data_IF_830775363526
#
_entry.id   IF_830775363526
#
_cell.length_a   1.000
_cell.length_b   1.000
_cell.length_c   1.000
_cell.angle_alpha   90.00
_cell.angle_beta   90.00
_cell.angle_gamma   90.00
#
_symmetry.space_group_name_H-M   'P 1'
#
loop_
_entity.id
_entity.type
_entity.pdbx_description
1 polymer ?
#
# COMPACT_ATOMS: atom_id res chain seq x y z
N UNK A 1 -40.15 -16.13 8.49
CA UNK A 1 -41.11 -16.37 6.98
C UNK A 1 -40.66 -17.66 6.36
N UNK A 2 -40.74 -18.49 5.77
CA UNK A 2 -40.36 -19.87 4.54
C UNK A 2 -40.12 -19.11 3.49
N UNK A 3 -38.90 -19.17 2.72
CA UNK A 3 -38.15 -18.45 1.81
C UNK A 3 -38.62 -19.75 0.72
N UNK A 4 -38.75 -19.73 -0.36
CA UNK A 4 -39.61 -20.44 -1.19
C UNK A 4 -38.31 -20.90 -2.04
N UNK A 5 -37.70 -22.31 -2.23
CA UNK A 5 -36.32 -22.52 -3.26
C UNK A 5 -36.97 -21.39 -4.34
N UNK A 6 -35.84 -20.83 -5.17
CA UNK A 6 -36.00 -20.47 -6.54
C UNK A 6 -35.52 -21.54 -7.13
N UNK A 7 -37.05 -21.67 -8.10
CA UNK A 7 -36.98 -22.42 -9.33
C UNK A 7 -36.32 -21.63 -10.56
N UNK A 8 -34.57 -21.30 -10.61
CA UNK A 8 -34.10 -21.27 -11.80
C UNK A 8 -33.07 -22.33 -11.65
N UNK A 9 -33.60 -23.40 -12.87
CA UNK A 9 -32.28 -24.36 -13.32
C UNK A 9 -31.22 -22.81 -14.31
N UNK A 10 -30.41 -22.85 -14.42
CA UNK A 10 -29.49 -22.66 -15.15
C UNK A 10 -29.07 -23.41 -16.50
N UNK A 11 -29.04 -23.73 -17.95
CA UNK A 11 -28.94 -24.24 -18.72
C UNK A 11 -27.37 -24.97 -18.30
N UNK A 12 -26.98 -26.40 -18.13
CA UNK A 12 -26.22 -26.61 -17.94
C UNK A 12 -25.12 -26.65 -19.64
N UNK A 13 -25.70 -26.26 -20.58
CA UNK A 13 -25.24 -25.89 -21.52
C UNK A 13 -24.99 -24.92 -21.82
N UNK A 14 -23.21 -24.51 -22.07
CA UNK A 14 -22.85 -22.79 -22.39
C UNK A 14 -23.07 -22.62 -23.69
N UNK A 15 -23.52 -21.26 -23.08
CA UNK A 15 -24.12 -20.48 -24.31
C UNK A 15 -23.60 -20.08 -25.52
N UNK A 16 -21.66 -20.22 -25.08
CA UNK A 16 -20.82 -19.97 -25.88
C UNK A 16 -20.04 -21.27 -26.39
N UNK A 17 -20.34 -21.46 -27.43
CA UNK A 17 -19.63 -23.23 -27.78
C UNK A 17 -18.14 -23.13 -27.78
N UNK A 18 -17.48 -23.08 -26.94
CA UNK A 18 -16.11 -23.08 -26.97
C UNK A 18 -15.25 -24.43 -27.56
N UNK A 19 -14.62 -24.17 -28.26
CA UNK A 19 -14.11 -25.28 -29.02
C UNK A 19 -12.90 -26.23 -27.77
N UNK A 20 -12.60 -27.65 -28.09
CA UNK A 20 -12.05 -27.82 -26.93
C UNK A 20 -10.58 -28.24 -26.80
N UNK A 21 -9.76 -26.89 -28.06
CA UNK A 21 -8.72 -26.46 -27.69
C UNK A 21 -8.94 -25.35 -26.95
N UNK A 22 -9.41 -24.32 -27.31
CA UNK A 22 -10.04 -23.21 -25.97
C UNK A 22 -9.83 -23.76 -24.70
N UNK A 23 -10.75 -24.41 -24.59
CA UNK A 23 -10.62 -25.20 -22.78
C UNK A 23 -9.85 -25.45 -22.48
N UNK A 24 -8.93 -26.02 -23.39
CA UNK A 24 -7.53 -26.97 -22.41
C UNK A 24 -6.71 -25.76 -22.75
N UNK A 25 -6.60 -24.94 -23.25
CA UNK A 25 -5.88 -23.99 -23.07
C UNK A 25 -6.29 -22.84 -21.84
N UNK A 26 -7.33 -22.55 -21.41
CA UNK A 26 -8.14 -21.67 -20.61
C UNK A 26 -7.46 -22.72 -19.55
N UNK A 27 -7.65 -23.86 -18.80
CA UNK A 27 -7.47 -24.60 -18.44
C UNK A 27 -6.39 -25.20 -18.17
N UNK A 28 -5.14 -24.65 -19.42
CA UNK A 28 -3.72 -24.77 -19.21
C UNK A 28 -2.85 -23.53 -18.32
N UNK A 29 -3.77 -22.61 -18.73
CA UNK A 29 -3.15 -21.14 -18.95
C UNK A 29 -3.53 -20.40 -17.17
N UNK A 30 -4.41 -20.77 -16.73
CA UNK A 30 -4.90 -21.02 -15.46
C UNK A 30 -3.92 -21.77 -14.24
N UNK A 31 -3.46 -20.68 -13.45
CA UNK A 31 -2.05 -22.18 -12.90
C UNK A 31 -3.00 -22.51 -11.34
N UNK A 32 -4.38 -22.70 -11.42
CA UNK A 32 -5.07 -23.26 -10.19
C UNK A 32 -5.22 -24.60 -10.40
N UNK A 33 -5.27 -25.55 -9.79
CA UNK A 33 -6.06 -26.73 -10.39
C UNK A 33 -7.34 -27.07 -9.27
N UNK A 34 -8.52 -27.18 -9.92
CA UNK A 34 -9.94 -26.89 -9.10
C UNK A 34 -10.07 -28.75 -8.72
N UNK A 35 -9.30 -29.82 -8.48
CA UNK A 35 -9.80 -30.86 -8.72
C UNK A 35 -9.10 -31.40 -7.07
N UNK A 36 -10.44 -31.99 -6.24
CA UNK A 36 -10.19 -32.85 -4.78
C UNK A 36 -9.14 -31.37 -4.31
N UNK A 37 -9.87 -30.14 -3.65
CA UNK A 37 -9.22 -29.02 -3.64
C UNK A 37 -10.01 -28.93 -2.04
N UNK A 38 -8.93 -28.33 -0.76
CA UNK A 38 -9.23 -28.52 0.74
C UNK A 38 -9.84 -27.37 0.65
N UNK A 39 -10.31 -27.43 2.25
CA UNK A 39 -10.86 -25.73 2.28
C UNK A 39 -9.31 -25.08 2.90
N UNK A 40 -8.40 -25.61 3.13
CA UNK A 40 -7.13 -24.73 3.48
C UNK A 40 -7.24 -23.70 1.90
N UNK A 41 -6.98 -25.23 0.72
CA UNK A 41 -6.39 -24.55 -0.32
C UNK A 41 -7.47 -23.73 -1.15
N UNK A 42 -8.64 -23.77 -0.66
CA UNK A 42 -9.83 -23.06 -1.62
C UNK A 42 -9.72 -21.22 -0.66
N UNK A 43 -9.48 -21.49 0.53
CA UNK A 43 -9.40 -20.50 0.99
C UNK A 43 -8.28 -19.57 0.91
N UNK A 44 -6.83 -19.90 0.66
CA UNK A 44 -5.75 -19.59 0.08
C UNK A 44 -5.56 -19.26 -1.32
N UNK A 45 -6.49 -19.63 -1.98
CA UNK A 45 -6.45 -19.18 -3.51
C UNK A 45 -7.20 -17.99 -4.00
N UNK A 46 -8.52 -18.59 -2.68
CA UNK A 46 -9.19 -17.25 -2.96
C UNK A 46 -9.16 -16.17 -2.41
N UNK A 47 -7.71 -16.08 -1.65
CA UNK A 47 -7.30 -15.06 -1.33
C UNK A 47 -6.39 -14.23 -1.70
N UNK A 48 -5.38 -15.16 -2.19
CA UNK A 48 -4.36 -15.11 -3.70
C UNK A 48 -5.07 -14.28 -5.07
N UNK A 49 -6.42 -14.88 -5.02
CA UNK A 49 -7.29 -14.42 -6.70
C UNK A 49 -7.84 -13.25 -6.31
N UNK A 50 -8.65 -12.69 -4.89
CA UNK A 50 -8.46 -11.47 -4.67
C UNK A 50 -7.54 -10.43 -4.60
N UNK A 51 -6.44 -10.68 -4.04
CA UNK A 51 -5.47 -9.84 -3.70
C UNK A 51 -5.25 -9.94 -5.20
N UNK A 52 -4.61 -11.23 -6.08
CA UNK A 52 -3.20 -10.88 -7.14
C UNK A 52 -4.29 -9.75 -8.90
N UNK A 53 -5.48 -10.62 -8.76
CA UNK A 53 -6.10 -9.85 -9.97
C UNK A 53 -7.11 -8.69 -9.98
N UNK A 54 -7.23 -8.43 -11.09
CA UNK A 54 -7.91 -6.46 -11.00
C UNK A 54 -9.17 -7.11 -10.47
N UNK A 55 -9.46 -5.52 -10.25
CA UNK A 55 -10.90 -5.63 -9.51
C UNK A 55 -12.20 -5.34 -10.43
N UNK A 56 -12.09 -5.26 -11.69
CA UNK A 56 -12.79 -5.94 -12.80
C UNK A 56 -13.07 -7.73 -12.61
N UNK A 57 -12.23 -8.15 -12.21
CA UNK A 57 -12.50 -9.92 -12.28
C UNK A 57 -12.84 -10.38 -11.11
N UNK A 58 -12.06 -9.79 -9.96
CA UNK A 58 -12.36 -9.90 -8.78
C UNK A 58 -12.47 -8.65 -7.63
N UNK A 59 -13.89 -8.19 -7.76
CA UNK A 59 -14.63 -7.09 -6.86
C UNK A 59 -14.13 -7.49 -5.66
N UNK A 60 -13.51 -6.74 -4.71
CA UNK A 60 -13.07 -6.38 -2.96
C UNK A 60 -14.62 -6.91 -2.64
N UNK A 61 -16.11 -6.51 -2.98
CA UNK A 61 -17.35 -6.78 -2.59
C UNK A 61 -17.53 -8.08 -2.15
N UNK A 62 -17.11 -9.18 -3.14
CA UNK A 62 -16.97 -10.38 -3.16
C UNK A 62 -16.00 -11.40 -2.86
N UNK A 63 -15.11 -10.39 -2.09
CA UNK A 63 -14.21 -11.63 -0.94
C UNK A 63 -15.08 -12.02 0.02
N UNK A 64 -15.96 -11.31 0.84
CA UNK A 64 -15.95 -11.96 2.36
C UNK A 64 -17.06 -13.58 1.86
N UNK A 65 -18.68 -12.91 0.99
CA UNK A 65 -19.27 -14.01 0.29
C UNK A 65 -18.53 -15.17 0.04
N UNK A 66 -17.31 -15.17 -0.77
CA UNK A 66 -16.62 -16.14 -1.16
C UNK A 66 -15.97 -16.96 -0.42
N UNK A 67 -15.53 -16.55 1.22
CA UNK A 67 -14.36 -16.85 1.82
C UNK A 67 -15.85 -17.38 2.43
N UNK A 68 -16.91 -17.20 2.96
CA UNK A 68 -18.06 -17.30 3.89
C UNK A 68 -18.72 -19.44 2.70
N UNK A 69 -18.39 -19.01 1.67
CA UNK A 69 -18.44 -20.70 1.37
C UNK A 69 -18.24 -22.06 1.42
N UNK A 70 -16.87 -21.60 2.31
CA UNK A 70 -15.94 -22.10 3.12
C UNK A 70 -17.02 -23.23 4.57
N UNK A 71 -17.94 -22.30 4.90
CA UNK A 71 -18.30 -22.80 6.01
C UNK A 71 -19.78 -24.20 5.74
N UNK A 72 -18.97 -24.79 6.25
CA UNK A 72 -19.75 -26.21 6.94
C UNK A 72 -20.80 -26.01 7.55
N UNK A 73 -21.93 -26.50 7.49
CA UNK A 73 -23.10 -26.24 8.63
C UNK A 73 -22.49 -26.02 10.01
N UNK A 74 -22.66 -25.24 10.84
CA UNK A 74 -21.53 -25.82 12.25
C UNK A 74 -23.00 -26.68 12.72
N UNK A 75 -23.08 -27.60 13.25
CA UNK A 75 -24.02 -28.61 14.07
C UNK A 75 -24.77 -27.92 15.81
N UNK A 76 -23.44 -27.63 15.94
CA UNK A 76 -23.39 -26.58 17.57
C UNK A 76 -22.68 -25.22 17.54
N UNK A 77 -23.58 -24.48 17.94
CA UNK A 77 -23.44 -22.76 18.22
C UNK A 77 -22.22 -22.11 19.06
N UNK A 78 -21.91 -24.08 20.11
CA UNK A 78 -20.95 -23.52 20.83
C UNK A 78 -19.18 -23.79 20.75
N UNK A 79 -19.01 -24.30 19.24
CA UNK A 79 -17.70 -24.08 19.00
C UNK A 79 -16.81 -22.85 17.93
N UNK A 80 -16.21 -22.65 17.99
CA UNK A 80 -16.10 -21.64 17.20
C UNK A 80 -15.65 -21.52 15.71
N UNK A 81 -15.96 -20.69 14.97
CA UNK A 81 -15.90 -20.80 13.77
C UNK A 81 -14.41 -21.06 13.16
N UNK A 82 -14.63 -22.72 11.49
CA UNK A 82 -13.63 -23.08 11.28
C UNK A 82 -12.75 -22.24 10.41
N UNK A 83 -13.24 -20.97 10.12
CA UNK A 83 -12.63 -20.16 9.02
C UNK A 83 -11.94 -19.23 9.86
N UNK A 84 -11.82 -19.45 11.35
CA UNK A 84 -10.94 -18.80 12.21
C UNK A 84 -9.70 -19.15 12.14
N UNK A 85 -9.26 -20.85 11.79
CA UNK A 85 -7.91 -21.10 12.12
C UNK A 85 -7.40 -21.09 10.14
N UNK A 86 -8.72 -21.00 9.67
CA UNK A 86 -7.79 -20.93 8.12
C UNK A 86 -7.54 -19.34 7.88
N UNK A 87 -7.78 -18.44 8.21
CA UNK A 87 -7.73 -16.76 8.22
C UNK A 87 -6.67 -16.77 9.17
N UNK A 88 -6.13 -17.16 10.32
CA UNK A 88 -5.10 -17.10 11.03
C UNK A 88 -3.86 -17.06 9.87
N UNK A 89 -3.58 -18.07 9.19
CA UNK A 89 -2.45 -18.33 8.19
C UNK A 89 -2.13 -17.83 7.02
N UNK A 90 -3.36 -16.30 6.57
CA UNK A 90 -3.77 -15.36 5.94
C UNK A 90 -2.98 -13.78 6.65
N UNK A 91 -3.67 -13.90 7.88
CA UNK A 91 -3.82 -12.72 8.42
C UNK A 91 -1.81 -12.21 8.70
N UNK A 92 -2.18 -11.14 7.76
CA UNK A 92 -0.65 -10.55 8.20
C UNK A 92 -0.62 -9.39 8.64
N UNK A 93 0.48 -8.96 9.53
CA UNK A 93 0.55 -7.62 9.85
C UNK A 93 1.06 -6.27 9.12
N UNK A 94 0.83 -5.36 9.42
CA UNK A 94 1.47 -3.80 8.13
C UNK A 94 2.48 -3.92 8.39
N UNK A 95 3.04 -4.20 9.21
CA UNK A 95 5.00 -4.54 8.78
C UNK A 95 5.10 -5.73 8.24
N UNK A 96 4.47 -6.83 8.18
CA UNK A 96 4.65 -7.55 7.26
C UNK A 96 4.53 -7.13 5.44
N UNK A 97 3.31 -6.94 5.84
CA UNK A 97 3.20 -6.45 4.07
C UNK A 97 3.96 -5.30 3.91
N UNK A 98 4.34 -4.36 4.60
CA UNK A 98 5.79 -3.39 4.33
C UNK A 98 6.68 -4.18 3.64
N UNK A 99 7.08 -5.29 4.68
CA UNK A 99 8.50 -6.26 4.22
C UNK A 99 8.13 -6.99 2.90
N UNK A 100 7.10 -7.39 2.97
CA UNK A 100 6.52 -8.31 1.54
C UNK A 100 6.88 -7.34 0.78
N UNK A 101 6.19 -6.16 0.10
CA UNK A 101 6.16 -5.27 -0.90
C UNK A 101 8.05 -4.52 -1.36
N UNK A 102 8.49 -4.16 -0.18
CA UNK A 102 9.61 -3.64 -0.34
C UNK A 102 10.70 -4.66 -0.29
N UNK A 103 10.43 -5.76 0.43
CA UNK A 103 11.78 -6.96 0.04
C UNK A 103 12.01 -8.22 -0.12
N UNK A 104 10.86 -8.52 0.01
CA UNK A 104 10.58 -10.09 -0.73
C UNK A 104 10.63 -10.00 -2.35
N UNK A 105 8.88 -9.38 -2.60
CA UNK A 105 8.88 -9.00 -3.90
C UNK A 105 9.53 -9.05 -5.32
N UNK A 106 10.59 -7.53 -4.29
CA UNK A 106 10.87 -7.32 -5.13
C UNK A 106 12.51 -7.91 -5.42
N UNK A 107 12.45 -8.62 -4.58
CA UNK A 107 13.81 -9.59 -4.67
C UNK A 107 13.50 -10.47 -5.66
N UNK A 108 12.17 -10.80 -5.44
CA UNK A 108 11.65 -12.33 -6.36
C UNK A 108 11.68 -12.19 -7.64
N UNK A 109 10.99 -11.20 -8.23
CA UNK A 109 11.18 -10.48 -9.21
C UNK A 109 12.18 -10.50 -10.34
N UNK A 110 13.49 -9.80 -9.57
CA UNK A 110 14.72 -9.64 -9.87
C UNK A 110 15.58 -10.71 -10.14
N UNK A 111 15.00 -11.94 -9.42
CA UNK A 111 16.18 -13.08 -9.22
C UNK A 111 15.03 -13.89 -10.36
N UNK A 112 14.37 -13.69 -11.16
CA UNK A 112 13.31 -14.32 -12.02
C UNK A 112 12.49 -15.29 -11.40
N UNK A 113 11.95 -15.79 -10.00
CA UNK A 113 11.54 -16.30 -9.22
C UNK A 113 12.11 -16.86 -7.80
N UNK A 114 11.21 -17.59 -7.04
CA UNK A 114 11.14 -18.34 -5.59
C UNK A 114 11.28 -20.03 -6.47
N UNK A 115 10.67 -20.50 -4.85
CA UNK A 115 9.99 -21.68 -4.96
C UNK A 115 9.19 -22.15 -5.21
N UNK A 116 8.57 -21.60 -6.17
CA UNK A 116 7.14 -21.84 -6.65
C UNK A 116 6.27 -22.08 -5.68
N UNK A 117 5.87 -21.02 -4.55
CA UNK A 117 4.61 -21.31 -3.83
C UNK A 117 3.52 -20.59 -4.97
N UNK A 118 2.31 -21.23 -4.71
CA UNK A 118 1.24 -21.04 -4.91
C UNK A 118 0.95 -19.40 -5.73
N UNK A 119 1.04 -18.80 -4.49
CA UNK A 119 0.81 -17.51 -4.56
C UNK A 119 1.60 -16.72 -5.34
N UNK A 120 2.97 -17.36 -5.88
CA UNK A 120 4.07 -16.36 -6.66
C UNK A 120 3.40 -17.06 -8.24
N UNK A 121 2.77 -18.20 -8.19
CA UNK A 121 2.34 -18.65 -9.35
C UNK A 121 0.73 -17.90 -9.81
N UNK A 122 0.24 -17.37 -9.06
CA UNK A 122 -0.78 -16.20 -9.30
C UNK A 122 0.01 -15.22 -9.24
N UNK A 123 0.32 -14.45 -8.92
CA UNK A 123 1.25 -13.09 -9.11
C UNK A 123 1.61 -12.94 -10.70
N UNK A 124 2.80 -14.09 -10.38
CA UNK A 124 2.97 -13.95 -11.73
C UNK A 124 2.40 -13.99 -13.22
N UNK A 125 1.65 -14.89 -12.69
CA UNK A 125 -0.10 -14.70 -14.04
C UNK A 125 -0.43 -12.90 -13.87
N UNK A 126 -0.64 -12.52 -13.00
CA UNK A 126 -0.74 -11.45 -12.88
C UNK A 126 0.24 -9.94 -13.45
N UNK A 127 0.91 -10.59 -13.16
CA UNK A 127 2.09 -9.34 -13.86
C UNK A 127 2.36 -9.78 -15.46
N UNK A 128 2.02 -10.99 -15.71
CA UNK A 128 2.34 -11.24 -17.31
C UNK A 128 0.96 -10.65 -17.80
N UNK A 129 -0.22 -10.56 -17.57
CA UNK A 129 -1.37 -10.02 -18.35
C UNK A 129 -1.71 -8.75 -17.77
N UNK A 130 -0.89 -8.10 -17.01
CA UNK A 130 -0.99 -6.81 -17.13
C UNK A 130 -0.64 -5.77 -18.28
N UNK A 131 -1.69 -5.34 -18.71
CA UNK A 131 -1.60 -4.30 -20.28
C UNK A 131 -1.12 -3.07 -19.54
N UNK A 132 0.29 -3.29 -20.15
CA UNK A 132 1.20 -1.62 -19.73
C UNK A 132 0.47 -1.08 -21.28
N UNK A 133 0.56 0.11 -21.15
CA UNK A 133 -0.08 1.49 -22.18
C UNK A 133 1.09 1.51 -23.37
N UNK A 134 2.24 1.18 -23.49
CA UNK A 134 3.50 0.63 -24.05
C UNK A 134 3.61 -0.16 -24.16
N UNK A 135 3.41 -0.79 -25.76
CA UNK A 135 3.74 -2.75 -25.59
C UNK A 135 5.09 -2.69 -26.30
N UNK A 136 6.01 -2.25 -24.75
CA UNK A 136 7.24 -2.70 -24.59
C UNK A 136 7.61 -4.40 -24.20
N UNK A 137 8.08 -5.18 -24.80
CA UNK A 137 8.25 -6.45 -24.44
C UNK A 137 7.93 -6.97 -23.33
N UNK A 138 8.93 -6.11 -22.11
CA UNK A 138 8.81 -6.78 -21.05
C UNK A 138 8.80 -5.61 -19.92
N UNK A 139 7.42 -5.29 -19.61
CA UNK A 139 7.05 -3.71 -18.48
C UNK A 139 7.26 -3.93 -16.97
N UNK A 140 7.75 -4.98 -16.45
CA UNK A 140 8.18 -5.39 -15.47
C UNK A 140 9.71 -5.10 -15.67
N UNK A 141 10.68 -5.01 -16.61
CA UNK A 141 11.94 -4.50 -16.83
C UNK A 141 11.86 -3.01 -15.94
N UNK A 142 10.84 -2.47 -16.68
CA UNK A 142 10.82 -0.53 -16.28
C UNK A 142 10.50 -0.48 -14.62
N UNK A 143 11.89 -0.08 -13.89
CA UNK A 143 11.55 0.10 -12.34
C UNK A 143 10.47 1.20 -11.94
N UNK A 144 10.05 2.35 -13.10
CA UNK A 144 8.82 3.28 -12.71
C UNK A 144 7.82 2.51 -12.85
N UNK A 145 7.75 1.38 -13.87
CA UNK A 145 6.07 0.58 -14.08
C UNK A 145 6.20 -0.36 -12.82
N UNK A 146 7.63 -1.11 -12.46
CA UNK A 146 7.43 -1.64 -11.53
C UNK A 146 7.63 -1.54 -10.08
N UNK A 147 7.34 -0.37 -9.62
CA UNK A 147 7.10 0.55 -8.44
C UNK A 147 5.56 1.03 -8.10
N UNK A 148 5.12 1.85 -9.45
CA UNK A 148 4.06 1.72 -9.53
C UNK A 148 2.89 0.25 -8.99
N UNK A 149 3.22 -0.64 -9.85
CA UNK A 149 2.80 -1.65 -9.48
C UNK A 149 2.18 -2.18 -8.59
N UNK A 150 4.33 -2.23 -7.56
CA UNK A 150 4.02 -2.65 -6.23
C UNK A 150 3.15 -2.08 -5.35
N UNK A 151 3.03 -0.26 -5.32
CA UNK A 151 2.50 0.16 -4.56
C UNK A 151 1.00 -0.18 -4.42
N UNK A 152 0.44 -0.47 -5.68
CA UNK A 152 -0.89 -0.78 -6.64
C UNK A 152 -1.23 -2.07 -5.65
N UNK A 153 -0.52 -2.99 -5.60
CA UNK A 153 -0.46 -4.38 -5.15
C UNK A 153 -0.37 -4.02 -3.30
N UNK A 154 0.65 -3.30 -2.78
CA UNK A 154 0.17 -3.26 -1.88
C UNK A 154 -0.53 -2.40 -0.64
N UNK A 155 -1.15 -1.59 -1.56
CA UNK A 155 -2.64 -0.99 -1.46
C UNK A 155 -4.08 -1.93 -1.63
N UNK A 156 -3.75 -2.72 -2.21
CA UNK A 156 -4.77 -3.95 -2.41
C UNK A 156 -4.49 -5.24 -0.98
N UNK A 157 -3.53 -5.34 -0.88
CA UNK A 157 -3.16 -5.83 0.43
C UNK A 157 -3.87 -5.37 1.74
N UNK A 158 -3.56 -3.93 1.97
CA UNK A 158 -3.68 -3.65 2.86
C UNK A 158 -5.35 -3.70 2.78
N UNK A 159 -6.23 -3.03 1.81
CA UNK A 159 -7.58 -3.64 1.77
C UNK A 159 -8.24 -4.86 2.18
N UNK A 160 -7.51 -5.87 1.38
CA UNK A 160 -8.18 -6.90 1.55
C UNK A 160 -7.30 -7.49 3.17
N UNK A 161 -6.60 -7.29 3.94
CA UNK A 161 -6.25 -7.67 5.19
C UNK A 161 -7.49 -7.15 6.49
N UNK A 162 -7.31 -5.70 5.79
CA UNK A 162 -8.55 -5.26 6.66
C UNK A 162 -9.62 -6.01 6.68
N UNK A 163 -10.10 -6.72 5.34
CA UNK A 163 -11.82 -7.27 5.64
C UNK A 163 -11.36 -8.31 6.17
N UNK A 164 -10.17 -9.10 6.11
CA UNK A 164 -9.92 -10.56 6.77
C UNK A 164 -10.06 -10.24 8.14
N UNK A 165 -9.34 -8.66 8.83
CA UNK A 165 -9.50 -8.79 10.16
C UNK A 165 -10.96 -8.14 10.73
N UNK A 166 -11.80 -7.94 9.92
CA UNK A 166 -12.72 -7.16 9.81
C UNK A 166 -13.67 -8.78 9.95
N UNK A 167 -13.36 -9.72 8.96
CA UNK A 167 -14.06 -10.67 9.23
C UNK A 167 -14.08 -11.47 10.49
N UNK A 168 -12.84 -11.76 10.91
CA UNK A 168 -12.44 -12.85 11.99
C UNK A 168 -13.20 -12.08 12.93
N UNK A 169 -13.28 -10.59 13.60
CA UNK A 169 -13.90 -10.15 14.52
C UNK A 169 -15.44 -10.09 14.47
N UNK A 170 -15.98 -10.34 13.33
CA UNK A 170 -17.35 -10.60 13.15
C UNK A 170 -17.64 -12.30 13.09
N UNK A 171 -16.95 -12.99 12.75
CA UNK A 171 -16.99 -14.31 13.26
C UNK A 171 -17.54 -14.74 14.56
N UNK A 172 -18.04 -15.59 15.30
CA UNK A 172 -18.37 -16.41 16.52
C UNK A 172 -16.68 -16.59 16.80
N UNK A 173 -16.14 -16.06 17.87
CA UNK A 173 -15.08 -16.18 18.22
C UNK A 173 -15.02 -17.53 19.24
N UNK A 174 -14.08 -17.76 19.95
CA UNK A 174 -13.72 -19.01 20.68
C UNK A 174 -15.13 -17.88 22.58
N UNK A 175 -15.20 -18.72 22.76
CA UNK A 175 -15.85 -17.79 24.50
C UNK A 175 -14.60 -17.46 24.67
N UNK A 176 -14.20 -16.17 25.83
CA UNK A 176 -13.48 -15.50 26.70
C UNK A 176 -13.10 -16.70 27.26
N UNK A 177 -11.94 -16.99 27.48
CA UNK A 177 -11.75 -17.62 28.31
C UNK A 177 -11.90 -17.49 29.91
N UNK A 178 -12.38 -18.04 30.46
CA UNK A 178 -13.00 -17.72 31.83
C UNK A 178 -12.14 -17.09 32.91
N UNK A 179 -12.59 -16.04 33.33
CA UNK A 179 -12.04 -14.64 33.77
C UNK A 179 -11.24 -15.30 35.52
N UNK A 180 -10.12 -16.15 35.60
CA UNK A 180 -9.45 -16.47 36.84
C UNK A 180 -9.20 -15.67 37.20
N UNK A 181 -9.40 -15.57 38.85
CA UNK A 181 -9.03 -14.33 39.18
C UNK A 181 -8.07 -14.11 39.54
N UNK A 182 -7.20 -13.41 38.43
CA UNK A 182 -5.53 -13.38 38.61
C UNK A 182 -4.80 -13.65 40.22
N UNK A 183 -4.47 -14.21 40.37
CA UNK A 183 -3.91 -14.17 42.54
C UNK A 183 -3.06 -13.02 42.74
N UNK A 184 -3.59 -11.71 42.77
CA UNK A 184 -2.96 -10.44 43.27
C UNK A 184 -1.59 -10.85 44.25
N UNK A 185 -0.20 -11.09 43.50
CA UNK A 185 0.68 -11.30 44.34
C UNK A 185 2.02 -10.70 43.44
N UNK A 186 1.88 -9.34 43.83
CA UNK A 186 3.19 -8.34 44.22
C UNK A 186 4.67 -9.12 43.59
N UNK A 187 4.96 -8.81 42.00
CA UNK A 187 6.27 -9.18 41.87
C UNK A 187 5.86 -8.39 40.59
N UNK A 188 6.98 -7.30 40.25
CA UNK A 188 7.43 -6.47 39.52
C UNK A 188 7.86 -7.21 38.57
N UNK A 189 7.80 -8.63 38.10
CA UNK A 189 7.97 -9.18 36.79
C UNK A 189 8.27 -8.12 35.54
N UNK A 190 9.32 -7.83 34.39
CA UNK A 190 9.19 -6.54 33.21
C UNK A 190 8.39 -7.62 32.56
N UNK A 191 6.89 -7.28 32.36
CA UNK A 191 6.03 -7.74 31.48
C UNK A 191 6.04 -8.15 29.99
N UNK A 192 6.12 -8.83 29.57
CA UNK A 192 6.70 -9.29 28.73
C UNK A 192 5.87 -8.31 27.22
N UNK A 193 6.36 -7.73 26.62
CA UNK A 193 5.17 -6.62 25.49
C UNK A 193 3.77 -7.87 25.25
N UNK A 194 2.36 -7.32 26.17
CA UNK A 194 1.25 -7.98 25.28
C UNK A 194 1.41 -8.00 24.05
N UNK A 195 1.01 -9.41 23.04
CA UNK A 195 0.61 -9.49 21.72
C UNK A 195 -0.55 -8.32 21.46
N UNK A 196 -0.29 -7.49 20.01
CA UNK A 196 -1.23 -6.96 19.79
C UNK A 196 -2.51 -7.58 19.35
N UNK A 197 -3.58 -7.21 20.38
CA UNK A 197 -4.93 -7.98 19.90
C UNK A 197 -5.43 -7.43 18.45
N UNK A 198 -5.99 -8.27 17.88
CA UNK A 198 -6.64 -8.28 16.08
C UNK A 198 -7.31 -6.72 16.17
N UNK A 199 -7.64 -6.01 16.80
CA UNK A 199 -8.71 -4.88 16.82
C UNK A 199 -7.33 -3.61 17.01
N UNK A 200 -6.25 -3.69 17.26
CA UNK A 200 -4.66 -2.94 17.34
C UNK A 200 -4.34 -3.05 15.89
N UNK A 201 -4.31 -4.60 15.50
CA UNK A 201 -3.63 -4.84 14.42
C UNK A 201 -4.43 -3.95 13.28
N UNK A 202 -5.81 -4.30 13.09
CA UNK A 202 -6.77 -3.95 12.40
C UNK A 202 -6.37 -2.33 12.47
N UNK A 203 -6.52 -1.61 13.52
CA UNK A 203 -6.26 -0.12 13.70
C UNK A 203 -4.97 0.46 13.14
N UNK A 204 -3.83 -0.48 13.28
CA UNK A 204 -2.48 -0.19 12.29
C UNK A 204 -2.58 -0.47 10.90
N UNK A 205 -3.81 -1.09 10.28
CA UNK A 205 -4.20 -0.66 8.61
C UNK A 205 -4.51 0.12 8.53
N UNK A 206 -5.85 0.82 9.22
CA UNK A 206 -6.56 1.99 9.03
C UNK A 206 -5.83 3.13 9.27
N UNK A 207 -4.09 3.13 9.87
CA UNK A 207 -3.47 4.49 10.21
C UNK A 207 -2.30 4.55 9.05
N UNK A 208 -2.36 3.44 8.75
CA UNK A 208 -1.41 3.19 7.49
C UNK A 208 -2.30 3.70 5.99
N UNK A 209 -3.53 3.59 6.10
CA UNK A 209 -4.44 3.86 4.82
C UNK A 209 -4.37 5.97 4.89
N UNK A 210 -4.89 6.02 6.23
CA UNK A 210 -4.92 7.46 6.81
C UNK A 210 -3.59 7.85 6.17
N UNK A 211 -2.50 7.54 6.45
CA UNK A 211 -1.06 7.86 6.07
C UNK A 211 -0.42 7.84 4.70
N UNK A 212 -1.25 7.31 4.21
CA UNK A 212 -0.94 7.35 2.47
C UNK A 212 -2.43 8.36 2.12
N UNK A 213 -3.52 8.46 2.81
CA UNK A 213 -4.11 9.83 2.20
C UNK A 213 -3.57 11.33 2.47
N UNK A 214 -2.84 10.79 3.88
CA UNK A 214 -1.48 12.74 4.13
C UNK A 214 -1.25 12.45 3.03
N UNK A 215 0.25 11.44 3.16
CA UNK A 215 1.10 11.36 2.00
C UNK A 215 0.97 11.81 0.45
N UNK A 216 -0.56 11.59 -0.15
CA UNK A 216 -0.74 11.61 -1.29
C UNK A 216 -1.15 13.54 -1.32
N UNK A 217 -2.15 13.85 -0.11
CA UNK A 217 -2.66 15.14 -0.30
C UNK A 217 -1.46 15.89 -0.05
N UNK A 218 -0.20 15.46 0.20
CA UNK A 218 0.91 16.44 0.20
C UNK A 218 1.60 16.38 -0.82
N UNK A 219 1.55 15.44 -1.76
CA UNK A 219 2.31 15.30 -3.27
C UNK A 219 1.82 16.04 -4.00
N UNK A 220 0.49 15.38 -4.23
CA UNK A 220 -0.32 16.21 -5.24
C UNK A 220 -0.77 17.44 -5.01
N UNK A 221 -0.87 18.03 -3.87
CA UNK A 221 -1.05 19.64 -3.28
C UNK A 221 -2.42 19.82 -3.43
N UNK A 222 -2.32 21.00 -3.08
CA UNK A 222 -4.44 21.60 -2.92
C UNK A 222 -4.73 21.78 -4.03
N UNK A 223 -4.30 21.07 -5.26
CA UNK A 223 -4.55 21.24 -6.48
C UNK A 223 -5.69 20.10 -6.79
N UNK A 224 -5.95 19.21 -5.69
CA UNK A 224 -6.95 17.89 -5.98
C UNK A 224 -7.96 18.60 -6.30
N UNK A 225 -8.94 18.17 -6.98
CA UNK A 225 -10.36 18.77 -7.37
C UNK A 225 -11.47 18.05 -6.73
N UNK A 226 -11.91 19.24 -6.26
CA UNK A 226 -13.15 19.47 -5.48
C UNK A 226 -14.01 18.68 -6.15
N UNK A 227 -14.13 17.33 -6.10
CA UNK A 227 -15.31 16.45 -6.12
C UNK A 227 -15.18 14.82 -6.25
N UNK A 228 -14.15 14.99 -6.93
CA UNK A 228 -13.35 13.30 -6.83
C UNK A 228 -13.27 12.31 -5.44
N UNK A 229 -13.94 11.51 -5.29
CA UNK A 229 -13.70 10.84 -4.27
C UNK A 229 -13.13 9.39 -4.23
N UNK A 230 -11.84 10.02 -2.99
CA UNK A 230 -11.25 9.39 -2.94
C UNK A 230 -11.56 7.39 -2.71
N UNK A 231 -10.17 6.91 -3.60
CA UNK A 231 -10.34 5.43 -3.53
C UNK A 231 -10.73 4.63 -1.85
N UNK A 232 -9.76 5.40 -1.04
CA UNK A 232 -10.25 5.06 0.41
C UNK A 232 -11.60 5.05 0.59
N UNK A 233 -12.33 6.19 0.23
CA UNK A 233 -12.91 6.56 0.87
C UNK A 233 -14.58 5.51 -0.17
N UNK A 234 -14.45 5.66 -1.18
CA UNK A 234 -15.29 4.88 -2.38
C UNK A 234 -14.65 3.16 -1.48
N UNK A 235 -13.56 2.55 -1.02
CA UNK A 235 -13.59 0.95 -0.29
C UNK A 235 -14.63 1.24 0.90
N UNK A 236 -14.57 2.20 1.19
CA UNK A 236 -15.22 2.22 3.02
C UNK A 236 -16.65 1.92 2.65
N UNK A 237 -17.37 2.92 1.83
CA UNK A 237 -18.93 3.12 1.49
C UNK A 237 -19.25 2.15 0.93
N UNK A 238 -18.56 1.13 -0.65
CA UNK A 238 -19.00 0.42 -1.09
C UNK A 238 -18.91 -0.78 -0.86
N UNK A 239 -18.10 -1.36 0.03
CA UNK A 239 -17.19 -2.85 0.49
C UNK A 239 -17.36 -3.17 2.38
N UNK A 240 -16.90 -1.77 3.02
CA UNK A 240 -17.13 -2.34 4.23
C UNK A 240 -18.03 -1.66 5.25
N UNK A 241 -18.76 -0.78 4.66
CA UNK A 241 -20.08 0.33 5.64
C UNK A 241 -21.30 -0.68 5.17
N UNK A 242 -21.68 -1.74 4.17
CA UNK A 242 -22.13 -2.33 4.14
C UNK A 242 -22.31 -3.71 4.20
N UNK A 243 -21.33 -3.97 4.74
CA UNK A 243 -20.60 -5.74 5.43
C UNK A 243 -20.67 -5.98 7.06
N UNK A 244 -20.04 -4.32 7.24
CA UNK A 244 -19.13 -4.76 8.81
C UNK A 244 -20.30 -3.41 9.76
N UNK A 245 -20.91 -2.50 8.85
CA UNK A 245 -21.48 -1.27 9.99
C UNK A 245 -22.39 -2.04 11.47
N UNK A 246 -22.89 -2.67 10.53
CA UNK A 246 -24.13 -3.69 11.97
C UNK A 246 -23.26 -3.86 12.49
N UNK A 247 -22.72 -5.39 12.01
CA UNK A 247 -21.73 -6.14 13.42
C UNK A 247 -20.56 -5.71 13.91
N UNK A 248 -19.99 -4.67 13.33
CA UNK A 248 -18.93 -3.99 14.14
C UNK A 248 -19.23 -2.47 13.90
N UNK A 249 -19.69 -2.33 14.67
CA UNK A 249 -20.23 -0.66 14.37
C UNK A 249 -19.07 -0.21 14.76
N UNK A 250 -18.46 -0.72 16.10
CA UNK A 250 -17.50 0.40 17.00
C UNK A 250 -16.32 0.57 15.89
N UNK A 251 -15.84 -0.33 15.29
CA UNK A 251 -14.63 -0.39 14.27
C UNK A 251 -14.85 -0.18 12.88
N UNK A 252 -16.33 -0.27 12.58
CA UNK A 252 -16.52 0.71 11.56
C UNK A 252 -16.79 2.28 11.53
N UNK A 253 -17.09 3.14 12.73
CA UNK A 253 -17.07 3.46 13.01
C UNK A 253 -15.65 4.64 12.99
N UNK A 254 -14.84 4.22 13.90
CA UNK A 254 -13.15 4.36 13.98
C UNK A 254 -12.58 4.44 12.71
N UNK A 255 -12.91 3.71 11.73
CA UNK A 255 -12.78 3.39 10.38
C UNK A 255 -12.91 4.78 9.33
N UNK A 256 -14.17 4.78 9.57
CA UNK A 256 -14.93 6.01 8.96
C UNK A 256 -14.24 7.32 9.06
N UNK A 257 -13.88 7.68 10.77
CA UNK A 257 -13.21 9.12 11.18
C UNK A 257 -11.89 9.03 11.13
N UNK A 258 -11.13 7.66 10.60
CA UNK A 258 -9.48 8.04 9.91
C UNK A 258 -9.76 8.37 8.73
N UNK A 259 -10.75 7.84 7.71
CA UNK A 259 -10.41 8.27 5.93
C UNK A 259 -11.46 9.19 5.83
N UNK A 260 -12.59 9.64 6.48
CA UNK A 260 -12.90 10.92 6.39
C UNK A 260 -12.48 12.04 7.52
N UNK A 261 -11.52 12.45 7.35
CA UNK A 261 -11.46 13.52 7.93
C UNK A 261 -11.74 14.91 8.30
N UNK A 262 -12.87 14.89 9.24
CA UNK A 262 -13.56 15.96 9.42
C UNK A 262 -12.97 17.07 9.86
N UNK A 263 -12.89 18.25 8.34
CA UNK A 263 -11.97 19.41 8.15
C UNK A 263 -12.15 19.95 9.42
N UNK A 264 -11.25 20.35 10.68
CA UNK A 264 -11.67 21.35 11.59
C UNK A 264 -11.91 22.76 11.08
N UNK A 265 -11.48 23.19 9.55
CA UNK A 265 -11.89 24.40 8.82
C UNK A 265 -13.71 24.33 8.45
N UNK A 266 -14.06 22.78 8.05
CA UNK A 266 -15.13 22.88 7.01
C UNK A 266 -16.48 23.58 7.87
N UNK A 267 -16.68 23.33 9.43
CA UNK A 267 -17.80 23.67 10.22
C UNK A 267 -17.60 25.42 10.03
N UNK A 268 -16.69 26.01 9.66
CA UNK A 268 -17.10 28.12 9.32
C UNK A 268 -17.63 28.54 8.22
N UNK A 269 -17.25 27.26 7.28
CA UNK A 269 -17.60 27.65 5.74
C UNK A 269 -19.58 27.92 5.43
N UNK A 270 -20.47 27.02 6.09
CA UNK A 270 -21.67 26.55 5.92
C UNK A 270 -22.84 27.24 6.94
N UNK A 271 -22.03 28.36 7.33
CA UNK A 271 -22.74 29.93 7.70
C UNK A 271 -22.82 30.90 7.42
N UNK A 272 -22.32 31.32 6.69
CA UNK A 272 -22.50 33.13 6.05
C UNK A 272 -22.94 33.21 4.72
N UNK A 273 -23.28 31.85 4.45
CA UNK A 273 -24.23 32.54 2.76
C UNK A 273 -25.98 32.05 3.35
N UNK A 274 -26.47 32.26 4.73
CA UNK A 274 -28.08 33.08 4.80
C UNK A 274 -27.49 34.26 4.05
N UNK A 275 -27.48 34.50 2.73
CA UNK A 275 -27.58 35.87 2.25
C UNK A 275 -29.14 36.47 2.53
N UNK A 276 -29.48 37.55 3.01
CA UNK A 276 -30.20 38.07 3.41
C UNK A 276 -31.45 38.21 2.23
N UNK A 277 -32.61 37.00 2.49
CA UNK A 277 -33.54 37.63 1.79
C UNK A 277 -33.95 39.03 2.16
N UNK A 278 -34.17 39.95 1.16
CA UNK A 278 -34.46 41.59 1.35
C UNK A 278 -35.83 41.85 2.50
N UNK A 279 -35.58 42.79 3.23
CA UNK A 279 -36.59 43.15 4.35
C UNK A 279 -37.82 43.93 3.49
N UNK A 280 -38.80 42.76 3.02
CA UNK A 280 -40.19 43.54 2.49
C UNK A 280 -40.81 44.01 3.27
N UNK A 281 -41.64 44.91 2.93
CA UNK A 281 -41.93 45.84 3.70
C UNK A 281 -43.63 45.92 4.22
N UNK A 282 -43.78 46.25 5.26
CA UNK A 282 -44.97 46.32 6.35
C UNK A 282 -46.27 46.30 5.35
N UNK A 283 -47.23 45.69 5.73
CA UNK A 283 -48.12 45.96 5.36
C UNK A 283 -49.35 44.63 6.67
N UNK A 284 -50.20 45.90 7.14
CA UNK A 284 -50.83 45.49 8.69
C UNK A 284 -52.28 44.43 8.02
N UNK A 285 -52.40 43.12 8.97
CA UNK A 285 -53.44 42.81 9.43
C UNK A 285 -53.11 42.19 11.03
N UNK A 286 -54.49 42.57 11.79
CA UNK A 286 -53.85 42.29 13.43
C UNK A 286 -54.36 40.91 13.83
N UNK A 287 -54.87 40.35 14.76
CA UNK A 287 -55.55 39.67 15.40
C UNK A 287 -55.14 38.25 15.47
N UNK A 288 -55.22 37.62 16.58
CA UNK A 288 -55.60 37.57 18.13
C UNK A 288 -55.25 36.79 18.81
N UNK A 289 -54.97 36.61 20.27
CA UNK A 289 -55.75 35.40 21.37
C UNK A 289 -54.90 34.39 21.46
N UNK A 290 -54.53 33.42 22.27
CA UNK A 290 -53.91 34.04 24.00
C UNK A 290 -53.86 32.60 24.69
N UNK A 291 -53.05 32.88 25.36
CA UNK A 291 -53.40 31.06 26.81
C UNK A 291 -52.27 30.50 27.00
N UNK A 292 -51.97 29.80 27.70
CA UNK A 292 -51.35 29.94 28.68
C UNK A 292 -49.51 29.50 29.36
N UNK A 293 -48.96 29.84 30.02
CA UNK A 293 -48.89 29.90 31.22
C UNK A 293 -48.56 28.76 32.37
N UNK A 294 -47.37 27.71 32.35
CA UNK A 294 -47.57 27.66 33.67
C UNK A 294 -45.47 27.66 34.41
N UNK A 295 -45.81 27.52 35.65
CA UNK A 295 -44.76 28.03 36.65
C UNK A 295 -45.24 26.52 37.31
N UNK A 296 -44.09 25.87 38.05
CA UNK A 296 -42.58 26.01 38.87
C UNK A 296 -41.58 24.47 38.70
N UNK A 297 -40.63 24.41 39.20
CA UNK A 297 -39.68 25.44 39.87
C UNK A 297 -38.72 24.70 40.58
N UNK A 298 -36.88 24.95 40.63
CA UNK A 298 -36.84 25.36 41.92
C UNK A 298 -36.21 24.40 43.06
N UNK A 299 -35.44 23.90 42.89
CA UNK A 299 -34.59 23.94 44.42
C UNK A 299 -32.69 23.90 44.36
N UNK A 300 -32.05 24.16 45.32
CA UNK A 300 -30.82 24.55 45.14
C UNK A 300 -29.73 24.07 46.31
N UNK A 301 -28.58 23.26 46.09
CA UNK A 301 -27.29 23.23 47.21
C UNK A 301 -26.18 23.21 46.58
N UNK A 302 -25.81 24.16 46.68
CA UNK A 302 -24.23 24.72 47.82
C UNK A 302 -23.48 24.21 47.65
N UNK A 303 -21.81 25.11 47.66
CA UNK A 303 -20.78 24.45 47.44
C UNK A 303 -19.87 23.82 48.44
N UNK A 304 -18.25 23.11 48.69
CA UNK A 304 -17.57 24.05 48.16
C UNK A 304 -16.04 23.51 48.09
N UNK A 305 -15.42 24.02 46.80
CA UNK A 305 -13.43 23.98 46.89
C UNK A 305 -13.07 22.59 46.91
N UNK A 306 -12.41 22.25 45.79
CA UNK A 306 -10.80 22.12 45.87
C UNK A 306 -10.00 22.28 44.90
N UNK A 307 -8.91 23.14 45.16
CA UNK A 307 -7.48 22.95 44.93
C UNK A 307 -7.14 22.73 43.17
N UNK A 308 -6.96 24.14 42.65
CA UNK A 308 -5.46 23.92 41.53
C UNK A 308 -4.55 22.71 42.17
N UNK A 309 -4.02 22.39 41.60
CA UNK A 309 -2.84 21.78 41.35
C UNK A 309 -2.20 21.27 40.09
N UNK A 310 -0.87 21.54 40.16
CA UNK A 310 -0.35 20.98 38.75
C UNK A 310 -0.20 20.26 37.85
N UNK A 311 -0.56 20.10 36.55
CA UNK A 311 0.15 19.06 35.69
C UNK A 311 1.98 19.17 35.34
N UNK A 312 2.66 19.56 36.22
CA UNK A 312 4.14 20.20 36.06
C UNK A 312 4.57 18.69 35.80
N UNK A 313 4.94 18.80 34.44
CA UNK A 313 5.59 16.86 33.96
C UNK A 313 6.28 17.76 32.32
N UNK A 314 6.75 18.40 31.94
CA UNK A 314 7.77 18.94 31.28
C UNK A 314 8.68 17.68 30.58
N UNK A 315 8.22 16.92 29.98
CA UNK A 315 9.18 15.80 29.21
C UNK A 315 9.96 15.79 28.14
N UNK A 316 9.98 16.66 27.89
CA UNK A 316 10.98 17.38 26.58
C UNK A 316 12.51 16.30 26.05
N UNK A 317 11.67 15.26 25.95
CA UNK A 317 13.16 14.32 24.91
C UNK A 317 13.72 14.92 23.78
N UNK A 318 14.47 15.98 23.96
CA UNK A 318 14.91 16.71 22.85
C UNK A 318 16.13 15.33 21.96
N UNK A 319 15.82 14.35 20.99
CA UNK A 319 16.43 13.81 20.14
C UNK A 319 17.16 14.91 19.58
N UNK A 320 18.06 15.57 19.91
CA UNK A 320 18.93 15.85 19.12
C UNK A 320 20.23 15.72 18.47
N UNK A 321 19.70 15.07 17.79
CA UNK A 321 21.16 13.99 17.42
C UNK A 321 22.21 15.38 16.34
N UNK A 322 23.03 15.62 16.89
CA UNK A 322 24.22 16.71 16.44
C UNK A 322 24.61 16.21 15.02
N UNK A 323 24.06 17.33 13.76
CA UNK A 323 24.29 17.51 12.78
C UNK A 323 26.06 17.46 12.47
N UNK A 324 27.01 17.31 13.50
CA UNK A 324 28.27 17.52 13.37
C UNK A 324 28.91 15.89 13.65
N UNK A 325 28.11 15.03 14.43
CA UNK A 325 28.07 13.73 14.89
C UNK A 325 27.87 12.67 13.31
N UNK A 326 26.63 13.34 12.42
CA UNK A 326 26.75 12.41 10.88
C UNK A 326 27.36 13.10 10.41
N UNK A 327 27.94 14.22 10.12
CA UNK A 327 29.25 14.60 9.67
C UNK A 327 30.65 13.89 9.63
N UNK A 328 30.42 13.23 10.61
CA UNK A 328 32.06 12.57 11.14
C UNK A 328 32.06 11.26 10.83
N UNK A 329 30.70 10.52 10.87
CA UNK A 329 30.17 9.20 10.31
C UNK A 329 29.96 9.21 8.77
N UNK A 330 29.38 10.26 7.82
CA UNK A 330 29.63 10.65 6.61
C UNK A 330 31.28 10.61 6.14
N UNK A 331 31.95 11.04 6.49
CA UNK A 331 33.52 11.21 6.04
C UNK A 331 34.29 10.20 6.61
N UNK A 332 33.63 9.36 7.43
CA UNK A 332 34.25 7.77 7.77
C UNK A 332 33.95 6.45 6.56
N UNK A 333 32.73 7.03 6.29
CA UNK A 333 32.15 6.35 5.17
C UNK A 333 32.79 6.13 3.37
N UNK A 334 33.41 7.50 3.24
CA UNK A 334 33.79 8.21 2.09
C UNK A 334 35.29 7.39 2.03
N UNK A 335 36.33 6.91 2.95
CA UNK A 335 37.49 7.37 2.96
C UNK A 335 37.91 5.54 2.82
N UNK A 336 36.85 4.82 2.91
CA UNK A 336 37.34 3.20 2.30
C UNK A 336 37.24 2.44 1.25
N UNK A 337 37.83 2.34 0.74
CA UNK A 337 38.09 2.44 -0.88
C UNK A 337 39.11 1.42 -0.80
N UNK A 338 38.62 -0.12 -0.68
CA UNK A 338 39.56 -1.28 -0.77
C UNK A 338 39.78 -2.10 0.76
N UNK A 339 39.04 -2.32 1.38
CA UNK A 339 39.19 -3.61 2.03
C UNK A 339 38.19 -4.13 2.67
N UNK A 340 38.31 -5.58 2.31
CA UNK A 340 36.96 -6.45 2.50
C UNK A 340 37.34 -6.84 4.30
N UNK A 341 36.67 -6.49 4.88
CA UNK A 341 35.91 -6.71 6.07
C UNK A 341 34.76 -6.68 6.39
N UNK A 342 33.78 -7.35 7.62
CA UNK A 342 32.66 -8.11 7.57
C UNK A 342 32.54 -6.81 9.03
N UNK A 343 30.83 -6.67 8.36
CA UNK A 343 30.39 -5.84 8.76
C UNK A 343 29.33 -6.40 9.79
N UNK A 344 29.87 -6.53 11.40
CA UNK A 344 28.98 -6.97 12.73
C UNK A 344 27.83 -6.69 12.29
N UNK A 345 26.55 -7.59 11.66
CA UNK A 345 24.95 -7.31 12.13
C UNK A 345 24.66 -6.89 13.15
N UNK A 346 23.91 -6.49 13.64
CA UNK A 346 23.33 -6.61 15.00
C UNK A 346 22.18 -7.05 15.10
N UNK A 347 22.25 -8.33 15.68
CA UNK A 347 20.86 -9.23 15.06
C UNK A 347 19.31 -8.72 15.10
N UNK A 348 18.11 -8.29 14.47
CA UNK A 348 16.79 -8.39 15.25
C UNK A 348 16.31 -9.96 14.58
N UNK A 349 16.65 -11.03 15.23
CA UNK A 349 16.13 -12.02 14.92
C UNK A 349 14.88 -12.12 15.02
N UNK A 350 13.95 -12.55 13.71
CA UNK A 350 12.32 -13.12 13.59
C UNK A 350 13.15 -13.80 13.10
N UNK A 351 12.34 -15.50 13.54
CA UNK A 351 13.13 -16.82 12.49
C UNK A 351 11.68 -17.03 11.29
N UNK A 352 12.11 -16.30 10.14
CA UNK A 352 10.99 -17.58 8.88
C UNK A 352 12.86 -18.12 9.22
N UNK A 353 13.20 -19.19 9.34
CA UNK A 353 14.22 -19.68 9.10
C UNK A 353 14.50 -20.07 7.69
N UNK A 354 14.71 -19.40 6.37
CA UNK A 354 15.62 -19.65 5.18
C UNK A 354 16.17 -20.47 5.82
N UNK A 355 16.30 -22.04 5.44
CA UNK A 355 17.68 -22.91 5.63
C UNK A 355 18.43 -22.53 4.03
N UNK A 356 19.76 -21.85 3.90
CA UNK A 356 19.92 -22.00 2.33
C UNK A 356 20.20 -23.93 2.41
N UNK A 357 19.13 -23.90 1.69
CA UNK A 357 18.96 -25.35 1.20
C UNK A 357 20.90 -25.65 0.66
N UNK A 358 20.97 -26.76 1.04
CA UNK A 358 22.94 -27.48 0.75
C UNK A 358 22.54 -27.16 -0.69
N UNK A 359 23.53 -26.65 -1.34
CA UNK A 359 23.13 -26.89 -2.55
C UNK A 359 24.01 -27.43 -3.32
N UNK A 360 23.47 -28.82 -4.02
CA UNK A 360 24.09 -30.47 -4.32
C UNK A 360 25.26 -29.73 -4.87
N UNK A 361 25.94 -30.35 -4.59
CA UNK A 361 27.81 -29.86 -5.32
C UNK A 361 28.14 -30.50 -6.64
N UNK A 362 26.53 -31.14 -7.35
CA UNK A 362 26.62 -31.37 -8.52
C UNK A 362 25.88 -30.40 -9.53
N UNK A 363 25.21 -29.67 -8.80
CA UNK A 363 24.51 -28.96 -9.11
C UNK A 363 25.16 -27.50 -9.20
N UNK A 364 25.85 -27.13 -8.48
CA UNK A 364 27.13 -26.10 -8.43
C UNK A 364 27.72 -26.02 -9.44
N UNK A 365 28.29 -27.70 -9.94
CA UNK A 365 29.62 -27.60 -10.57
C UNK A 365 28.99 -28.14 -12.33
N UNK A 366 27.90 -28.03 -12.65
CA UNK A 366 27.41 -27.58 -13.77
C UNK A 366 26.85 -26.54 -14.20
N UNK A 367 26.54 -25.97 -13.18
CA UNK A 367 25.75 -24.45 -13.14
C UNK A 367 27.37 -23.51 -13.60
N UNK A 368 28.32 -24.17 -12.73
CA UNK A 368 29.92 -23.55 -13.12
C UNK A 368 30.23 -23.76 -14.53
N UNK A 369 30.21 -25.29 -14.73
CA UNK A 369 30.65 -25.56 -16.12
C UNK A 369 29.58 -25.34 -17.48
N UNK A 370 28.19 -24.91 -17.10
CA UNK A 370 27.58 -23.86 -18.08
C UNK A 370 28.09 -22.38 -18.41
N UNK A 371 28.44 -21.78 -17.27
CA UNK A 371 28.98 -20.56 -17.10
C UNK A 371 30.56 -20.43 -17.71
N UNK A 372 31.34 -21.23 -17.72
CA UNK A 372 32.34 -21.62 -18.16
C UNK A 372 31.90 -21.82 -19.50
N UNK A 373 31.57 -22.48 -19.77
CA UNK A 373 30.82 -23.01 -21.83
C UNK A 373 30.42 -21.24 -22.25
N UNK A 374 29.26 -20.33 -21.25
CA UNK A 374 29.19 -19.54 -21.70
C UNK A 374 29.93 -18.78 -22.12
N UNK A 375 31.24 -18.21 -20.92
CA UNK A 375 32.34 -17.31 -21.36
C UNK A 375 32.68 -18.20 -22.18
N UNK A 376 32.93 -19.15 -22.77
CA UNK A 376 34.45 -19.33 -23.53
C UNK A 376 33.70 -19.11 -25.26
N UNK A 377 31.96 -19.45 -25.31
CA UNK A 377 31.02 -18.94 -26.41
C UNK A 377 31.29 -17.67 -26.90
N UNK A 378 31.13 -16.71 -25.52
CA UNK A 378 31.33 -14.92 -26.01
C UNK A 378 32.42 -14.89 -26.14
N UNK A 379 33.58 -15.43 -25.77
CA UNK A 379 35.02 -15.05 -26.29
C UNK A 379 35.49 -15.75 -27.59
N UNK A 380 34.66 -16.39 -28.51
CA UNK A 380 35.22 -16.68 -29.79
C UNK A 380 33.75 -15.88 -30.78
N UNK A 381 32.65 -15.47 -29.94
CA UNK A 381 32.36 -14.71 -30.79
C UNK A 381 32.63 -13.09 -30.96
N UNK A 382 33.71 -12.48 -29.79
CA UNK A 382 33.94 -11.63 -30.15
C UNK A 382 35.56 -11.77 -30.51
N UNK A 383 36.03 -12.92 -30.55
CA UNK A 383 37.46 -12.90 -31.56
C UNK A 383 36.89 -12.94 -33.24
N UNK A 384 35.80 -13.58 -33.62
CA UNK A 384 35.03 -13.89 -34.73
C UNK A 384 34.45 -12.32 -35.21
N UNK A 385 33.65 -11.31 -34.34
CA UNK A 385 33.57 -10.17 -34.72
C UNK A 385 35.03 -9.27 -34.61
N UNK A 386 36.33 -9.24 -33.68
CA UNK A 386 37.11 -8.54 -34.57
C UNK A 386 38.19 -8.74 -35.70
N UNK A 387 37.70 -10.12 -36.03
CA UNK A 387 38.63 -10.47 -37.58
C UNK A 387 37.77 -9.81 -38.64
N UNK A 388 36.33 -10.08 -38.58
CA UNK A 388 35.30 -8.96 -39.47
C UNK A 388 35.79 -7.51 -39.54
N UNK A 389 35.79 -6.86 -38.32
CA UNK A 389 36.13 -5.57 -38.73
C UNK A 389 37.40 -5.34 -38.76
N UNK A 390 38.46 -6.26 -38.77
CA UNK A 390 39.77 -6.06 -39.61
C UNK A 390 39.68 -6.18 -41.10
N UNK A 391 38.70 -6.80 -41.69
CA UNK A 391 38.46 -7.39 -42.82
C UNK A 391 37.46 -6.04 -43.40
N UNK A 392 37.09 -5.12 -43.16
CA UNK A 392 35.91 -4.17 -43.17
C UNK A 392 36.95 -2.93 -43.10
N UNK A 393 37.52 -2.86 -42.35
CA UNK A 393 38.81 -1.55 -42.63
C UNK A 393 39.54 -1.96 -43.53
N UNK A 394 39.76 -2.84 -43.91
CA UNK A 394 41.02 -3.29 -45.52
C UNK A 394 40.27 -3.32 -46.58
N UNK A 395 38.89 -3.20 -46.84
CA UNK A 395 37.63 -2.91 -47.92
C UNK A 395 37.26 -1.59 -47.87
N UNK A 396 37.28 -0.41 -47.07
CA UNK A 396 37.41 0.77 -46.63
C UNK A 396 38.52 1.69 -47.15
N UNK A 397 38.48 1.36 -48.97
CA UNK A 397 39.66 2.47 -49.43
C UNK A 397 39.57 3.79 -48.83
N UNK A 398 40.54 4.25 -48.68
CA UNK A 398 40.60 5.57 -48.23
C UNK A 398 40.66 6.69 -49.51
N UNK A 399 39.51 7.37 -49.43
CA UNK A 399 39.51 8.47 -50.27
C UNK A 399 40.21 9.68 -49.74
N UNK A 400 41.25 10.39 -49.96
CA UNK A 400 41.67 11.61 -49.95
C UNK A 400 40.74 12.72 -50.39
N UNK A 401 39.94 12.73 -49.51
CA UNK A 401 39.11 14.59 -49.71
C UNK A 401 40.22 15.68 -49.58
N UNK A 402 40.53 16.21 -50.31
CA UNK A 402 41.62 17.61 -50.17
C UNK A 402 40.95 18.32 -48.97
N UNK A 403 41.69 18.54 -47.92
CA UNK A 403 41.33 19.36 -46.77
C UNK A 403 41.46 21.13 -46.85
N UNK A 404 39.66 21.35 -46.67
CA UNK A 404 39.53 22.67 -46.55
C UNK A 404 39.92 23.31 -45.08
N UNK A 405 40.61 24.17 -44.85
CA UNK A 405 40.95 25.21 -43.27
C UNK A 405 39.62 25.21 -42.39
N UNK A 406 39.24 24.72 -42.14
CA UNK A 406 38.25 25.18 -40.88
C UNK A 406 39.12 25.97 -39.78
N UNK A 407 38.62 27.27 -38.95
CA UNK A 407 38.93 27.66 -38.34
C UNK A 407 39.06 27.37 -36.65
N UNK A 408 40.56 27.09 -35.97
CA UNK A 408 40.34 27.13 -34.51
C UNK A 408 39.04 27.95 -33.80
N UNK A 409 38.53 27.58 -33.10
CA UNK A 409 37.70 28.36 -31.86
C UNK A 409 37.61 28.11 -30.96
N UNK A 410 38.80 29.31 -30.12
CA UNK A 410 39.53 29.51 -29.04
C UNK A 410 38.67 29.83 -27.53
N UNK A 411 38.86 28.30 -26.84
CA UNK A 411 38.09 28.19 -25.44
C UNK A 411 38.90 29.03 -24.51
N UNK A 412 38.43 30.34 -23.66
CA UNK A 412 38.99 30.90 -22.87
C UNK A 412 38.79 29.87 -21.26
N UNK A 413 39.59 30.35 -20.80
CA UNK A 413 40.38 29.69 -19.13
C UNK A 413 39.12 30.51 -18.28
N UNK A 414 38.45 30.28 -17.35
CA UNK A 414 37.80 30.36 -16.40
C UNK A 414 38.37 30.55 -15.32
N UNK A 415 38.64 31.97 -14.87
CA UNK A 415 40.10 32.80 -13.80
C UNK A 415 39.15 32.60 -12.52
N UNK A 416 39.59 31.74 -11.59
CA UNK A 416 38.90 32.33 -10.27
C UNK A 416 39.48 33.17 -9.39
N UNK A 417 38.52 34.69 -8.96
CA UNK A 417 38.42 35.74 -8.85
C UNK A 417 37.83 35.83 -7.61
N UNK A 418 38.08 36.13 -6.36
CA UNK A 418 37.43 37.00 -4.78
C UNK A 418 37.29 38.17 -5.24
N UNK A 419 36.13 38.68 -4.85
CA UNK A 419 35.78 40.18 -4.15
C UNK A 419 34.32 40.40 -5.00
N UNK A 420 33.29 41.29 -3.74
CA UNK A 420 33.71 41.93 -2.83
C UNK A 420 32.87 43.34 -2.70
N UNK A 421 31.74 43.78 -2.74
CA UNK A 421 31.20 44.84 -1.71
C UNK A 421 30.06 45.47 -2.76
N UNK A 422 29.58 46.23 -2.52
CA UNK A 422 28.52 47.34 -3.08
C UNK A 422 27.07 46.98 -3.23
N UNK A 423 25.85 47.44 -2.52
CA UNK A 423 25.46 49.08 -3.06
C UNK A 423 25.60 48.96 -4.32
N UNK A 424 24.49 50.14 -4.95
CA UNK A 424 23.76 50.79 -4.19
C UNK A 424 22.04 51.06 -5.27
N UNK A 425 21.65 51.95 -5.41
CA UNK A 425 20.10 52.56 -6.38
C UNK A 425 19.15 51.54 -6.90
N UNK A 426 17.64 51.71 -7.04
CA UNK A 426 16.78 52.85 -7.37
C UNK A 426 16.81 52.62 -8.86
N UNK A 427 15.62 52.44 -9.21
CA UNK A 427 15.50 52.89 -10.63
C UNK A 427 14.57 52.29 -11.37
N UNK A 428 12.96 53.45 -11.46
CA UNK A 428 12.00 53.07 -12.24
C UNK A 428 11.10 52.09 -13.17
N UNK A 429 9.80 52.83 -13.13
CA UNK A 429 9.19 51.65 -14.10
C UNK A 429 9.27 52.36 -15.25
N UNK A 430 8.93 51.27 -16.06
CA UNK A 430 7.40 51.98 -16.51
C UNK A 430 6.42 50.99 -17.02
N UNK A 431 5.04 51.69 -16.97
CA UNK A 431 4.07 50.61 -17.37
C UNK A 431 3.86 50.48 -19.20
N UNK A 432 3.55 49.76 -19.67
CA UNK A 432 3.04 49.64 -21.23
C UNK A 432 1.49 49.37 -21.30
N UNK A 433 0.87 49.90 -21.13
CA UNK A 433 -0.57 49.75 -21.80
C UNK A 433 -0.68 49.49 -23.22
N UNK A 434 -1.48 48.49 -23.36
CA UNK A 434 -2.14 48.32 -24.98
C UNK A 434 -4.01 48.12 -24.88
N UNK A 435 -4.18 48.67 -26.12
CA UNK A 435 -5.13 49.46 -25.59
C UNK A 435 -6.64 48.43 -26.57
N UNK A 436 -7.89 48.47 -26.37
CA UNK A 436 -9.21 48.35 -27.06
C UNK A 436 -9.95 49.56 -27.20
N UNK A 437 -9.77 49.32 -28.36
CA UNK A 437 -10.93 50.41 -29.05
C UNK A 437 -10.76 50.40 -30.39
#
# INVERSE_FOLDING_TARGET
>A
MAVKPLQYALPDVPRVPWTATQEKTILHEYPLNLKDESSEDFTARTYFQFLWLPDSIMPLRLLIPSLLRVTTLPDSVAQPHPLHALLERLLLTSRAVTNKYHVELPYILANGGGEGEEEESVMWFAVTHEKSENDAEEPWLNDAWRSKWMERMERREVQVQILLYMLKLSLPGPPPPPEIPSPSKKRRKLEDPRSPSLEDRLEAFMDKLSMWQLVSTLNEGLLHRKGDRDWMQTFFEEVVEPRFGTPLAAQTALFRSKIFPHSPFSDFSDSEDERATSPDLQTDRARSVSVAVSERGASASAAPRKTLAEPARSRSRSLSVSLAQERELEQQREGSAGAKRRVLNREVSMKRAFKPRERDPQAVEAERREKERAEEKQRAEDARGAAAREEERRRQGVMLVAATPVKSKVRPRANAGRGRGGEEERGSSPDLLLLGS
#
